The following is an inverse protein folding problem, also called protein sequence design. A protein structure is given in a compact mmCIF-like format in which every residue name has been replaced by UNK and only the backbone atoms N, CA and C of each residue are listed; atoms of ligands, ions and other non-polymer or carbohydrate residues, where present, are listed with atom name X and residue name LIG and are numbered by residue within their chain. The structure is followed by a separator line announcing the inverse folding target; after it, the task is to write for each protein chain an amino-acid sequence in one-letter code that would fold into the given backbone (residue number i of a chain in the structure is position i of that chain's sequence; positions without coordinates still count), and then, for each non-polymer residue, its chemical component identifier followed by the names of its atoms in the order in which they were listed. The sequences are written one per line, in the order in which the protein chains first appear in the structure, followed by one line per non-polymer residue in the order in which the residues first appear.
data_IF_290521429400
#
_entry.id   IF_290521429400
#
_cell.length_a   1.000
_cell.length_b   1.000
_cell.length_c   1.000
_cell.angle_alpha   90.00
_cell.angle_beta   90.00
_cell.angle_gamma   90.00
#
_symmetry.space_group_name_H-M   'P 1'
#
loop_
_entity.id
_entity.type
_entity.pdbx_description
1 polymer ?
#
# COMPACT_ATOMS: atom_id res chain seq x y z
N UNK A 1 -19.83 10.76 -14.46
CA UNK A 1 -17.56 10.69 -14.05
C UNK A 1 -17.65 9.87 -12.77
N UNK A 2 -17.85 8.51 -12.61
CA UNK A 2 -18.10 7.50 -11.57
C UNK A 2 -17.17 6.75 -11.59
N UNK A 3 -17.15 5.99 -12.97
CA UNK A 3 -16.33 5.20 -13.31
C UNK A 3 -14.88 4.76 -13.20
N UNK A 4 -14.30 6.09 -13.20
CA UNK A 4 -12.44 5.95 -12.96
C UNK A 4 -12.40 5.46 -11.59
N UNK A 5 -13.10 5.97 -10.53
CA UNK A 5 -12.87 5.55 -9.23
C UNK A 5 -12.70 3.74 -9.01
N UNK A 6 -13.66 2.89 -9.71
CA UNK A 6 -13.78 1.68 -9.74
C UNK A 6 -12.55 1.24 -10.50
N UNK A 7 -11.51 1.71 -11.40
CA UNK A 7 -10.73 1.31 -11.49
C UNK A 7 -9.23 1.21 -10.60
N UNK A 8 -9.43 2.29 -9.64
CA UNK A 8 -8.51 2.26 -8.43
C UNK A 8 -8.73 1.78 -7.45
N UNK A 9 -9.69 1.24 -7.32
CA UNK A 9 -10.09 0.72 -5.58
C UNK A 9 -9.53 -0.27 -5.68
N UNK A 10 -8.78 -0.67 -4.06
CA UNK A 10 -8.16 -1.81 -3.98
C UNK A 10 -8.76 -2.94 -3.37
N UNK A 11 -8.56 -3.80 -3.63
CA UNK A 11 -9.55 -4.86 -3.73
C UNK A 11 -9.27 -5.79 -2.43
N UNK A 12 -7.50 -6.35 -3.31
CA UNK A 12 -6.75 -7.26 -1.95
C UNK A 12 -5.23 -7.10 -2.02
N UNK A 13 -4.78 -7.37 -1.59
CA UNK A 13 -3.45 -7.61 -1.44
C UNK A 13 -2.95 -9.27 -1.67
N UNK A 14 -1.86 -9.95 -2.60
CA UNK A 14 -1.59 -10.95 -2.65
C UNK A 14 0.11 -10.88 -2.84
N UNK A 15 0.85 -11.90 -2.41
CA UNK A 15 1.80 -11.62 -2.23
C UNK A 15 2.25 -13.49 -2.43
N UNK A 16 3.32 -13.56 -3.74
CA UNK A 16 3.46 -14.70 -4.36
C UNK A 16 5.25 -14.89 -4.22
N UNK A 17 6.06 -15.88 -5.07
CA UNK A 17 7.55 -15.62 -4.73
C UNK A 17 8.24 -14.88 -5.63
N UNK A 18 7.58 -13.95 -6.55
CA UNK A 18 8.60 -12.90 -7.15
C UNK A 18 8.09 -11.65 -7.08
N UNK A 19 6.92 -11.16 -6.52
CA UNK A 19 6.18 -10.05 -6.04
C UNK A 19 4.77 -9.79 -5.03
N UNK A 20 5.12 -8.34 -4.62
CA UNK A 20 3.50 -7.90 -3.97
C UNK A 20 2.60 -7.07 -4.93
N UNK A 21 1.76 -8.15 -4.81
CA UNK A 21 0.73 -7.62 -5.65
C UNK A 21 -0.24 -6.76 -5.37
N UNK A 22 -0.93 -5.49 -5.87
CA UNK A 22 -2.15 -4.96 -4.99
C UNK A 22 -3.22 -5.06 -6.28
N UNK A 23 -4.10 -5.73 -5.98
CA UNK A 23 -5.34 -5.90 -6.91
C UNK A 23 -6.41 -5.03 -6.73
N UNK A 24 -6.28 -4.24 -7.63
CA UNK A 24 -7.38 -3.10 -7.90
C UNK A 24 -8.51 -3.82 -8.93
N UNK A 25 -9.75 -3.29 -8.93
CA UNK A 25 -10.79 -3.95 -9.94
C UNK A 25 -10.91 -4.01 -11.24
N UNK A 26 -9.54 -3.38 -11.68
CA UNK A 26 -9.49 -3.49 -13.60
C UNK A 26 -7.94 -3.62 -13.58
N UNK A 27 -7.10 -3.55 -12.46
CA UNK A 27 -5.45 -3.71 -12.93
C UNK A 27 -4.67 -4.16 -11.94
N UNK A 28 -4.19 -4.83 -11.69
CA UNK A 28 -3.02 -5.32 -10.90
C UNK A 28 -1.87 -4.20 -10.59
N UNK A 29 -1.22 -4.33 -9.18
CA UNK A 29 -0.17 -3.23 -9.80
C UNK A 29 1.21 -4.39 -8.94
N UNK A 30 1.73 -4.99 -8.97
CA UNK A 30 2.74 -5.56 -8.52
C UNK A 30 3.95 -4.40 -8.49
N UNK A 31 4.47 -5.66 -7.21
CA UNK A 31 5.78 -4.89 -6.89
C UNK A 31 7.15 -5.70 -6.78
N UNK A 32 8.00 -5.90 -7.31
CA UNK A 32 9.18 -6.99 -7.51
C UNK A 32 9.56 -7.32 -5.79
N UNK A 33 9.59 -7.66 -5.41
CA UNK A 33 10.16 -8.10 -3.85
C UNK A 33 11.76 -7.89 -4.02
N UNK A 34 12.59 -7.77 -4.90
CA UNK A 34 13.88 -7.54 -5.03
C UNK A 34 13.95 -5.55 -5.37
N UNK A 35 12.90 -5.53 -5.37
CA UNK A 35 12.48 -3.67 -5.55
C UNK A 35 12.31 -3.63 -3.89
N UNK A 36 11.90 -3.95 -2.93
CA UNK A 36 11.62 -3.83 -1.36
C UNK A 36 13.09 -3.54 -0.53
N UNK A 37 12.80 -2.15 -0.21
CA UNK A 37 14.35 -2.02 0.77
C UNK A 37 13.45 -2.16 2.22
N UNK A 38 12.34 -2.34 2.62
CA UNK A 38 12.01 -2.43 3.99
C UNK A 38 10.21 -2.39 4.19
N UNK A 39 9.90 -3.08 4.68
CA UNK A 39 8.41 -3.30 5.30
C UNK A 39 8.60 -3.37 6.41
N UNK A 40 7.20 -2.43 7.21
CA UNK A 40 6.97 -2.78 8.47
C UNK A 40 5.40 -2.27 8.64
N UNK A 41 4.61 -2.59 9.75
CA UNK A 41 3.48 -2.03 10.41
C UNK A 41 3.60 -0.18 10.39
N UNK A 42 2.68 -0.32 10.15
CA UNK A 42 2.30 1.45 10.27
C UNK A 42 1.10 1.72 9.80
N UNK A 43 0.83 2.26 10.74
CA UNK A 43 -0.96 3.13 10.96
C UNK A 43 -0.72 4.30 10.02
N UNK A 44 -1.19 4.93 9.04
CA UNK A 44 -1.53 6.71 8.87
C UNK A 44 -1.93 7.54 9.91
N UNK A 45 -1.12 8.49 10.34
CA UNK A 45 -1.47 9.53 11.09
C UNK A 45 -2.61 10.52 10.47
N UNK A 46 -2.92 11.25 11.44
CA UNK A 46 -4.34 12.10 11.33
C UNK A 46 -3.60 13.87 10.77
N UNK A 47 -1.86 13.65 10.72
CA UNK A 47 -1.34 14.77 10.00
C UNK A 47 -0.63 14.34 8.63
N UNK A 48 -1.59 13.38 7.83
CA UNK A 48 -1.27 13.05 6.36
C UNK A 48 -2.25 14.25 5.35
N UNK A 49 -1.68 15.08 4.73
CA UNK A 49 -2.05 16.14 3.68
C UNK A 49 -2.56 14.82 2.43
N UNK A 50 -3.80 14.69 2.13
CA UNK A 50 -3.86 14.29 0.82
C UNK A 50 -3.68 15.41 -0.15
N UNK A 51 -2.50 15.07 -1.26
CA UNK A 51 -1.95 15.26 -2.66
C UNK A 51 -3.12 15.39 -3.82
N UNK A 52 -3.66 13.76 -3.80
CA UNK A 52 -4.86 13.58 -4.53
C UNK A 52 -5.20 12.12 -4.75
N UNK A 53 -6.75 12.01 -4.43
CA UNK A 53 -7.11 10.23 -4.38
C UNK A 53 -8.05 10.18 -4.14
N UNK A 54 -8.69 9.13 -3.50
CA UNK A 54 -10.15 8.83 -2.65
C UNK A 54 -9.57 8.75 -0.96
N UNK A 55 -10.69 8.95 -0.59
CA UNK A 55 -10.44 9.12 1.55
C UNK A 55 -11.67 8.85 2.17
N UNK A 56 -12.37 7.55 1.57
CA UNK A 56 -13.98 7.66 1.64
C UNK A 56 -14.39 6.41 0.61
N UNK A 57 -15.22 6.72 0.22
CA UNK A 57 -16.43 5.35 -0.53
C UNK A 57 -15.20 5.15 -1.60
N UNK A 58 -15.25 3.49 -1.69
CA UNK A 58 -13.92 2.72 -1.83
C UNK A 58 -13.02 2.40 -1.10
N UNK A 59 -12.28 2.98 -0.48
CA UNK A 59 -11.44 2.86 0.49
C UNK A 59 -10.66 4.53 0.26
N UNK A 60 -9.21 3.99 0.62
CA UNK A 60 -8.45 5.25 1.09
C UNK A 60 -7.05 4.94 -0.43
N UNK A 61 -7.40 5.78 -1.32
CA UNK A 61 -6.30 5.43 -2.44
C UNK A 61 -5.89 6.46 -2.94
N UNK A 62 -4.31 7.04 -3.30
CA UNK A 62 -4.22 8.09 -3.87
C UNK A 62 -2.31 8.60 -3.12
N UNK A 63 -2.67 9.91 -3.43
CA UNK A 63 -1.13 10.89 -3.13
C UNK A 63 -0.98 11.16 -1.97
N UNK A 64 -0.19 10.92 -0.82
CA UNK A 64 -0.63 11.27 0.59
C UNK A 64 0.96 11.90 0.70
N UNK A 65 1.03 13.00 1.83
CA UNK A 65 2.19 13.70 2.19
C UNK A 65 2.50 13.92 3.66
N UNK A 66 3.43 13.17 4.27
CA UNK A 66 3.36 13.34 5.51
C UNK A 66 4.70 13.96 6.09
N UNK A 67 4.60 14.35 7.32
CA UNK A 67 6.09 14.73 7.73
C UNK A 67 6.92 14.08 8.02
N UNK A 68 6.50 12.75 8.93
CA UNK A 68 7.41 11.71 9.29
C UNK A 68 7.87 10.67 7.96
N UNK A 69 6.69 10.27 6.96
CA UNK A 69 7.02 9.05 6.37
C UNK A 69 7.19 9.80 5.00
N UNK A 70 7.42 11.38 4.96
CA UNK A 70 7.24 12.14 3.57
C UNK A 70 6.16 11.56 2.75
N UNK A 71 6.43 11.83 0.99
CA UNK A 71 5.66 11.50 0.17
C UNK A 71 5.35 10.15 -0.12
N UNK A 72 4.31 9.57 0.15
CA UNK A 72 4.07 8.20 -0.23
C UNK A 72 2.55 8.00 -0.84
N UNK A 73 2.58 6.81 -1.68
CA UNK A 73 1.29 6.18 -2.07
C UNK A 73 0.37 5.18 -1.31
N UNK A 74 -0.91 5.85 -1.38
CA UNK A 74 -2.10 4.81 0.11
C UNK A 74 -2.66 3.70 -1.03
N UNK A 75 -3.14 2.59 -0.30
CA UNK A 75 -4.09 1.40 -0.95
C UNK A 75 -4.71 0.64 0.47
N UNK A 76 -5.40 1.57 1.44
CA UNK A 76 -6.40 0.44 2.55
C UNK A 76 -7.38 0.61 2.42
N UNK A 77 -7.90 -0.23 2.97
CA UNK A 77 -9.52 -0.02 3.52
C UNK A 77 -9.73 0.76 4.86
N UNK A 78 -9.22 -0.33 6.02
CA UNK A 78 -8.70 0.27 7.30
C UNK A 78 -7.41 0.57 7.86
N UNK A 79 -7.56 1.75 8.80
CA UNK A 79 -6.37 2.22 8.95
C UNK A 79 -5.82 1.51 10.35
N UNK A 80 -6.38 0.25 10.70
CA UNK A 80 -5.73 -0.55 11.83
C UNK A 80 -5.65 -1.49 11.40
N UNK A 81 -5.30 -1.66 9.93
CA UNK A 81 -4.58 -2.98 9.29
C UNK A 81 -3.44 -2.31 8.20
N UNK A 82 -2.90 -1.64 8.33
CA UNK A 82 -2.24 -0.79 7.66
C UNK A 82 -0.21 -1.02 7.45
N UNK A 83 0.34 -1.30 6.88
CA UNK A 83 2.08 -1.15 6.63
C UNK A 83 2.41 -0.44 5.67
N UNK A 84 3.49 -0.14 5.56
CA UNK A 84 4.48 0.66 4.89
C UNK A 84 5.43 -0.24 4.05
N UNK A 85 5.35 0.06 2.74
CA UNK A 85 6.26 -0.76 1.74
C UNK A 85 7.10 0.52 1.28
N UNK A 86 8.52 0.44 1.48
CA UNK A 86 9.23 1.23 1.04
C UNK A 86 10.34 1.07 -0.19
N UNK A 87 10.19 1.28 -1.11
CA UNK A 87 11.27 0.71 -2.20
C UNK A 87 12.47 0.99 -1.91
N UNK A 88 13.86 0.56 -2.92
CA UNK A 88 15.12 0.75 -2.62
C UNK A 88 14.94 2.22 -3.73
N UNK A 89 14.41 2.10 -4.36
CA UNK A 89 14.15 3.85 -5.26
C UNK A 89 13.59 4.96 -4.38
N UNK A 90 13.56 4.55 -2.76
CA UNK A 90 12.94 5.80 -2.17
C UNK A 90 11.39 6.14 -2.18
N UNK A 91 10.81 5.34 -3.04
CA UNK A 91 9.33 5.17 -3.61
C UNK A 91 8.55 4.38 -2.48
N UNK A 92 7.37 5.24 -1.60
CA UNK A 92 6.63 4.59 -0.50
C UNK A 92 5.49 4.14 -0.54
N UNK A 93 4.45 3.15 -0.37
CA UNK A 93 3.23 2.50 -0.55
C UNK A 93 3.01 1.95 0.77
N UNK A 94 1.83 3.08 1.46
CA UNK A 94 0.61 2.83 2.48
C UNK A 94 -0.57 1.58 1.71
N UNK A 95 0.08 0.12 2.49
CA UNK A 95 -0.80 -1.03 1.73
C UNK A 95 -1.59 -1.35 2.94
N UNK A 96 -2.47 -1.88 2.86
CA UNK A 96 -4.08 -2.73 4.34
C UNK A 96 -4.22 -3.84 3.79
N UNK A 97 -4.73 -4.55 4.31
CA UNK A 97 -4.92 -6.14 4.29
C UNK A 97 -5.46 -6.46 5.94
N UNK A 98 -6.63 -7.61 6.11
CA UNK A 98 -7.01 -7.70 7.08
C UNK A 98 -5.48 -8.53 8.20
N UNK A 99 -4.65 -9.16 7.16
CA UNK A 99 -4.08 -9.52 8.43
C UNK A 99 -2.87 -9.49 8.07
N UNK A 100 -2.88 -8.05 8.22
CA UNK A 100 -1.35 -7.37 7.92
C UNK A 100 0.15 -7.51 8.48
N UNK A 101 -0.16 -7.96 9.44
CA UNK A 101 1.50 -9.02 10.86
C UNK A 101 1.35 -10.24 9.80
N UNK A 102 1.15 -10.46 9.58
CA UNK A 102 1.22 -11.50 8.97
C UNK A 102 2.02 -11.42 7.35
N UNK A 103 1.13 -10.60 6.57
CA UNK A 103 1.65 -10.23 5.30
C UNK A 103 3.00 -9.66 5.42
N UNK A 104 3.19 -8.77 6.16
CA UNK A 104 4.66 -8.03 6.67
C UNK A 104 5.65 -9.33 7.05
N UNK A 105 5.58 -9.92 8.28
CA UNK A 105 6.06 -10.98 8.04
C UNK A 105 6.83 -12.10 6.80
N UNK A 106 5.65 -12.72 6.28
CA UNK A 106 5.88 -12.96 4.83
C UNK A 106 6.79 -12.59 3.73
N UNK A 107 6.63 -10.76 3.65
CA UNK A 107 7.60 -10.12 2.78
C UNK A 107 8.78 -10.23 3.54
N UNK A 108 9.22 -9.83 5.03
CA UNK A 108 10.01 -9.97 5.79
C UNK A 108 11.21 -11.05 5.24
N UNK A 109 10.60 -12.55 5.68
CA UNK A 109 11.00 -13.54 5.13
C UNK A 109 11.56 -13.69 3.58
N UNK A 110 10.65 -13.18 2.88
CA UNK A 110 11.19 -13.26 1.00
C UNK A 110 12.29 -12.53 0.91
N UNK A 111 12.25 -11.51 1.67
CA UNK A 111 13.28 -10.26 0.94
C UNK A 111 14.68 -10.70 1.50
N UNK A 112 14.91 -11.07 2.74
CA UNK A 112 15.67 -11.64 3.66
C UNK A 112 16.73 -12.91 3.18
N UNK A 113 15.84 -13.51 1.89
CA UNK A 113 16.65 -15.23 1.59
C UNK A 113 17.17 -14.52 0.47
#
# INVERSE_FOLDING_TARGET
MFLSALCYMPLSISLDNESLNINRSVKIKSIPLTEIANVKLCAPTMGAKRICGSGGWFGWYGWFLEKDLGKYFAYYGKVSDCFLVTLKNGKKYMLGCKDAPEMVNAINEKINQ
#
